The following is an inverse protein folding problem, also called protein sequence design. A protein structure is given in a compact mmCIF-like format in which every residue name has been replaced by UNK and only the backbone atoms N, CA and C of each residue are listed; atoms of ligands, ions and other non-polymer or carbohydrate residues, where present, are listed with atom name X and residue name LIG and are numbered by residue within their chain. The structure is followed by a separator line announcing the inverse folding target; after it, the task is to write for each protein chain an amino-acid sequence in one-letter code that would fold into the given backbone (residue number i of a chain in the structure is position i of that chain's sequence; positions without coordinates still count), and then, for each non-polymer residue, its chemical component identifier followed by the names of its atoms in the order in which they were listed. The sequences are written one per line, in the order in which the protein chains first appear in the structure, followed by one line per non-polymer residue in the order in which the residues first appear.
data_IF_291945965273
#
_entry.id   IF_291945965273
#
_cell.length_a   1.000
_cell.length_b   1.000
_cell.length_c   1.000
_cell.angle_alpha   90.00
_cell.angle_beta   90.00
_cell.angle_gamma   90.00
#
_symmetry.space_group_name_H-M   'P 1'
#
loop_
_entity.id
_entity.type
_entity.pdbx_description
1 polymer ?
#
# COMPACT_ATOMS: atom_id res chain seq x y z
N UNK A 1 -15.58 -5.38 5.94
CA UNK A 1 -16.15 -4.13 4.66
C UNK A 1 -16.99 -4.94 3.91
N UNK A 2 -17.64 -3.37 3.34
CA UNK A 2 -19.04 -3.25 2.66
C UNK A 2 -18.60 -3.34 1.42
N UNK A 3 -19.56 -4.48 0.56
CA UNK A 3 -19.06 -4.61 -0.99
C UNK A 3 -18.96 -3.02 -1.68
N UNK A 4 -18.15 -2.56 -2.33
CA UNK A 4 -18.20 -1.18 -3.13
C UNK A 4 -18.46 -1.96 -4.61
N UNK A 5 -19.71 -0.86 -5.18
CA UNK A 5 -19.70 -1.34 -6.69
C UNK A 5 -20.04 -3.00 -6.95
N UNK A 6 -20.60 -3.67 -5.57
CA UNK A 6 -20.36 -4.99 -6.68
C UNK A 6 -19.04 -5.73 -6.31
N UNK A 7 -18.35 -4.82 -5.91
CA UNK A 7 -16.36 -5.67 -5.77
C UNK A 7 -16.70 -6.04 -4.17
N UNK A 8 -16.31 -7.15 -4.06
CA UNK A 8 -16.13 -7.71 -2.88
C UNK A 8 -14.49 -6.87 -2.37
N UNK A 9 -14.33 -6.23 -1.36
CA UNK A 9 -12.69 -5.64 -1.02
C UNK A 9 -12.55 -6.87 0.12
N UNK A 10 -11.13 -7.30 -0.40
CA UNK A 10 -10.18 -7.37 0.50
C UNK A 10 -9.10 -6.66 1.76
N UNK A 11 -9.60 -7.05 2.59
CA UNK A 11 -8.91 -5.24 3.92
C UNK A 11 -7.53 -6.16 4.02
N UNK A 12 -7.08 -4.70 4.07
CA UNK A 12 -5.14 -5.16 4.47
C UNK A 12 -5.14 -4.32 5.72
N UNK A 13 -6.01 -3.87 6.47
CA UNK A 13 -6.03 -3.21 7.64
C UNK A 13 -6.70 -1.54 7.39
N UNK A 14 -6.59 -0.53 8.37
CA UNK A 14 -6.63 0.40 8.48
C UNK A 14 -5.87 1.76 8.73
N UNK A 15 -5.88 2.78 7.98
CA UNK A 15 -4.70 3.42 8.41
C UNK A 15 -5.08 4.73 8.79
N UNK A 16 -4.86 5.69 9.33
CA UNK A 16 -5.44 6.89 10.05
C UNK A 16 -4.65 8.26 9.59
N UNK A 17 -5.61 9.13 9.15
CA UNK A 17 -5.50 10.17 8.82
C UNK A 17 -4.12 11.31 9.73
N UNK A 18 -3.32 11.88 9.28
CA UNK A 18 -2.20 12.69 10.01
C UNK A 18 -1.49 11.66 11.06
N UNK A 19 -1.73 10.55 11.34
CA UNK A 19 -0.71 9.40 12.39
C UNK A 19 0.01 7.93 11.24
N UNK A 20 1.19 9.32 10.68
CA UNK A 20 2.32 8.40 10.02
C UNK A 20 2.77 7.28 10.58
N UNK A 21 2.89 7.34 12.07
CA UNK A 21 3.56 6.42 12.64
C UNK A 21 2.50 4.82 12.79
N UNK A 22 1.61 5.27 13.10
CA UNK A 22 0.61 4.60 12.75
C UNK A 22 0.35 3.59 11.47
N UNK A 23 0.24 4.26 10.10
CA UNK A 23 0.31 4.13 9.08
C UNK A 23 1.30 3.11 8.68
N UNK A 24 2.50 3.47 8.93
CA UNK A 24 3.79 2.43 9.21
C UNK A 24 3.98 1.20 9.57
N UNK A 25 3.30 1.29 10.97
CA UNK A 25 2.91 0.06 11.37
C UNK A 25 1.76 -1.18 10.83
N UNK A 26 0.63 -0.18 10.39
CA UNK A 26 -0.34 -1.00 9.89
C UNK A 26 -0.02 -1.16 8.22
N UNK A 27 0.68 -1.05 7.56
CA UNK A 27 1.55 -1.12 6.50
C UNK A 27 2.46 -2.52 6.52
N UNK A 28 3.09 -2.59 7.35
CA UNK A 28 3.92 -3.74 7.96
C UNK A 28 3.21 -5.07 7.82
N UNK A 29 2.35 -4.72 9.00
CA UNK A 29 1.10 -5.44 9.37
C UNK A 29 0.82 -6.16 8.28
N UNK A 30 0.03 -5.42 7.25
CA UNK A 30 -0.72 -5.79 6.14
C UNK A 30 0.57 -6.37 5.09
N UNK A 31 1.93 -6.05 5.05
CA UNK A 31 2.58 -6.60 3.94
C UNK A 31 3.37 -8.13 4.66
N UNK A 32 2.68 -8.16 6.32
CA UNK A 32 2.96 -9.82 6.85
C UNK A 32 2.11 -10.37 6.59
N UNK A 33 0.99 -10.18 6.81
CA UNK A 33 -0.05 -10.65 6.18
C UNK A 33 -0.73 -11.05 4.85
N UNK A 34 0.02 -10.63 3.84
CA UNK A 34 -0.52 -10.17 2.80
C UNK A 34 -1.10 -11.69 1.93
N UNK A 35 0.18 -12.99 2.06
CA UNK A 35 0.06 -13.97 1.77
C UNK A 35 -0.73 -14.62 1.82
N UNK A 36 -1.26 -14.73 2.90
CA UNK A 36 -2.39 -15.47 3.72
C UNK A 36 -3.72 -14.60 2.90
N UNK A 37 -3.89 -13.58 3.05
CA UNK A 37 -5.07 -13.11 2.46
C UNK A 37 -5.10 -13.23 1.07
N UNK A 38 -4.34 -13.44 0.39
CA UNK A 38 -4.63 -13.35 -1.22
C UNK A 38 -4.49 -14.54 -1.57
N UNK A 39 -3.91 -15.62 -0.78
CA UNK A 39 -3.98 -17.39 -1.31
C UNK A 39 -4.73 -18.39 -2.11
N UNK A 40 -5.83 -17.51 -2.08
CA UNK A 40 -7.08 -17.77 -2.70
C UNK A 40 -7.38 -17.36 -3.97
N UNK A 41 -7.03 -16.04 -4.44
CA UNK A 41 -6.96 -14.78 -5.01
C UNK A 41 -6.66 -15.58 -6.43
N UNK A 42 -7.33 -15.52 -7.73
CA UNK A 42 -6.78 -15.51 -9.13
C UNK A 42 -6.10 -14.61 -9.57
N UNK A 43 -4.69 -15.26 -9.95
CA UNK A 43 -3.58 -13.96 -10.51
C UNK A 43 -4.41 -13.07 -11.30
N UNK A 44 -3.94 -11.76 -10.70
CA UNK A 44 -4.77 -10.61 -11.44
C UNK A 44 -3.64 -10.27 -13.16
N UNK A 45 -4.57 -9.58 -13.50
CA UNK A 45 -3.67 -9.18 -14.99
C UNK A 45 -2.69 -7.64 -15.01
N UNK A 46 -3.31 -7.10 -13.52
CA UNK A 46 -2.41 -6.11 -13.21
C UNK A 46 -2.59 -5.57 -12.05
N UNK A 47 -1.49 -4.94 -10.99
CA UNK A 47 -1.78 -4.44 -9.92
C UNK A 47 -1.58 -2.76 -10.02
N UNK A 48 -2.58 -1.97 -9.78
CA UNK A 48 -2.73 -0.32 -9.54
C UNK A 48 -2.39 0.22 -7.85
N UNK A 49 -0.71 0.94 -7.94
CA UNK A 49 -1.03 1.35 -6.67
C UNK A 49 -1.04 3.01 -6.51
N UNK A 50 -1.76 3.20 -5.48
CA UNK A 50 -1.94 5.01 -5.94
C UNK A 50 -1.12 6.15 -4.95
N UNK A 51 -0.66 5.09 -4.25
CA UNK A 51 0.78 5.88 -2.72
C UNK A 51 2.02 4.74 -3.09
N UNK A 52 2.65 5.56 -2.18
CA UNK A 52 4.09 4.99 -1.82
C UNK A 52 4.52 3.70 -1.09
N UNK A 53 3.30 3.39 -0.58
CA UNK A 53 3.37 2.15 1.05
C UNK A 53 2.38 1.56 -0.07
N UNK A 54 1.27 1.71 -0.66
CA UNK A 54 0.39 0.73 -1.32
C UNK A 54 1.06 0.09 -2.33
N UNK A 55 2.29 0.83 -2.94
CA UNK A 55 3.74 0.41 -4.18
C UNK A 55 4.33 -0.88 -3.21
N UNK A 56 4.71 -0.61 -2.04
CA UNK A 56 5.45 -1.74 -1.02
C UNK A 56 4.50 -2.63 -0.93
N UNK A 57 2.85 -2.72 -1.13
CA UNK A 57 2.16 -3.79 -0.79
C UNK A 57 1.65 -4.25 -2.34
N UNK A 58 2.14 -3.73 -2.98
CA UNK A 58 1.59 -4.41 -4.66
C UNK A 58 3.12 -5.36 -5.13
N UNK A 59 3.91 -4.62 -4.21
CA UNK A 59 5.56 -5.70 -4.92
C UNK A 59 5.46 -6.60 -3.63
N UNK A 60 4.77 -7.00 -2.48
CA UNK A 60 4.77 -8.10 -1.88
C UNK A 60 3.52 -8.77 -2.34
N UNK A 61 2.47 -8.59 -2.53
CA UNK A 61 1.55 -9.00 -3.76
C UNK A 61 1.79 -10.19 -4.41
N UNK A 62 2.22 -8.98 -5.19
CA UNK A 62 2.96 -9.93 -6.82
C UNK A 62 3.47 -11.20 -6.36
N UNK A 63 4.88 -10.47 -5.19
CA UNK A 63 5.85 -11.84 -4.58
C UNK A 63 5.14 -12.87 -4.55
N UNK A 64 4.07 -13.00 -3.35
CA UNK A 64 3.52 -13.53 -2.29
C UNK A 64 2.18 -15.00 -3.63
N UNK A 65 1.70 -13.59 -4.53
CA UNK A 65 0.91 -14.69 -5.81
C UNK A 65 1.71 -15.49 -6.41
N UNK A 66 2.84 -15.43 -6.13
CA UNK A 66 3.99 -16.39 -7.13
C UNK A 66 4.22 -15.75 -8.84
N UNK A 67 3.84 -14.60 -9.29
CA UNK A 67 3.14 -14.00 -10.53
C UNK A 67 4.64 -12.85 -10.69
N UNK A 68 4.08 -12.54 -12.15
CA UNK A 68 5.26 -11.51 -12.68
C UNK A 68 4.13 -10.34 -13.24
N UNK A 69 3.07 -10.39 -12.15
CA UNK A 69 1.92 -9.53 -12.83
C UNK A 69 2.79 -7.72 -12.70
N UNK A 70 2.01 -7.02 -14.34
CA UNK A 70 2.69 -5.30 -14.10
C UNK A 70 2.10 -5.12 -12.86
N UNK A 71 2.89 -3.72 -12.84
CA UNK A 71 2.65 -3.39 -11.49
C UNK A 71 2.34 -1.45 -11.70
N UNK A 72 1.47 -0.78 -11.89
CA UNK A 72 1.16 0.70 -12.23
C UNK A 72 1.37 1.64 -11.09
N UNK A 73 2.19 2.37 -11.21
CA UNK A 73 2.15 2.99 -9.57
C UNK A 73 1.60 4.71 -10.35
N UNK A 74 0.03 4.97 -9.45
CA UNK A 74 -0.28 6.58 -9.80
C UNK A 74 0.50 7.61 -8.79
N UNK A 75 1.11 8.20 -9.37
CA UNK A 75 1.49 9.70 -8.62
C UNK A 75 0.32 10.47 -8.10
N UNK A 76 -0.02 10.30 -6.90
CA UNK A 76 -1.00 11.21 -6.41
C UNK A 76 -0.46 11.59 -5.05
N UNK A 77 1.01 11.12 -4.85
CA UNK A 77 1.18 11.56 -3.68
C UNK A 77 2.32 12.56 -3.33
N UNK A 78 2.15 13.39 -3.59
CA UNK A 78 2.67 14.72 -3.02
C UNK A 78 3.52 14.61 -1.74
N UNK A 79 4.06 14.25 -1.41
CA UNK A 79 3.96 14.01 0.53
C UNK A 79 4.49 15.36 0.89
N UNK A 80 3.16 15.76 1.33
CA UNK A 80 3.81 16.91 2.49
C UNK A 80 4.32 16.91 3.41
N UNK A 81 5.09 15.92 3.60
CA UNK A 81 5.98 15.54 4.60
C UNK A 81 7.32 15.90 4.06
N UNK A 82 7.72 16.18 2.71
CA UNK A 82 8.95 16.94 2.35
C UNK A 82 8.71 18.00 2.27
N UNK A 83 7.18 19.10 2.28
CA UNK A 83 6.88 19.93 2.34
C UNK A 83 7.32 20.37 3.48
N UNK A 84 7.20 19.98 4.61
CA UNK A 84 7.66 20.54 5.55
C UNK A 84 8.97 20.82 6.40
N UNK A 85 9.10 21.84 7.04
CA UNK A 85 10.37 22.83 7.41
C UNK A 85 10.52 22.41 9.00
N UNK A 86 10.44 21.25 9.20
CA UNK A 86 11.03 20.81 10.33
C UNK A 86 12.10 19.73 9.97
N UNK A 87 12.44 20.06 11.29
CA UNK A 87 13.98 18.33 11.23
C UNK A 87 13.69 17.52 10.59
N UNK A 88 12.28 16.55 10.53
CA UNK A 88 11.88 15.55 9.62
C UNK A 88 11.67 16.14 8.03
N UNK A 89 11.04 16.78 7.62
CA UNK A 89 11.06 17.66 6.45
C UNK A 89 12.21 17.55 6.10
N UNK A 90 13.38 18.11 6.65
CA UNK A 90 14.96 18.57 6.17
C UNK A 90 15.43 17.36 6.17
N UNK A 91 15.20 16.30 6.87
CA UNK A 91 16.14 14.99 6.71
C UNK A 91 15.73 13.83 5.69
N UNK A 92 14.69 14.42 4.89
CA UNK A 92 13.79 13.81 3.75
C UNK A 92 14.11 13.71 2.52
N UNK A 93 14.59 15.39 2.53
CA UNK A 93 15.35 16.25 1.77
C UNK A 93 16.69 15.69 1.31
N UNK A 94 17.37 15.48 1.83
CA UNK A 94 18.63 15.36 2.04
C UNK A 94 19.36 13.53 1.82
#
# INVERSE_FOLDING_TARGET
VAEIEGIKPVDLGATRDGRFAQRLGAVAKAAMSIGAKLGDMPRPDLIIARTLEMLSLARRANAALGANVPIVYECLDIHRLVLRDDFVGRTLRG
#
